data_IF_152342508740
#
_entry.id   IF_152342508740
#
_cell.length_a   1.000
_cell.length_b   1.000
_cell.length_c   1.000
_cell.angle_alpha   90.00
_cell.angle_beta   90.00
_cell.angle_gamma   90.00
#
_symmetry.space_group_name_H-M   'P 1'
#
loop_
_entity.id
_entity.type
_entity.pdbx_description
1 polymer ?
#
# COMPACT_ATOMS: atom_id res chain seq x y z
N UNK A 1 12.70 13.25 5.29
CA UNK A 1 12.02 14.65 5.10
C UNK A 1 10.68 15.01 4.84
N UNK A 2 10.55 14.46 3.51
CA UNK A 2 8.80 14.96 3.32
C UNK A 2 7.96 14.12 4.40
N UNK A 3 7.74 12.94 4.76
CA UNK A 3 7.06 12.48 5.87
C UNK A 3 7.67 12.98 7.09
N UNK A 4 8.50 13.91 7.10
CA UNK A 4 8.74 14.55 9.01
C UNK A 4 8.01 15.83 8.52
N UNK A 5 8.36 16.58 7.46
CA UNK A 5 7.72 17.55 7.10
C UNK A 5 6.12 17.87 7.43
N UNK A 6 5.32 16.99 6.19
CA UNK A 6 3.94 16.19 6.04
C UNK A 6 3.64 15.32 7.00
N UNK A 7 4.04 15.66 8.73
CA UNK A 7 3.91 14.42 9.53
C UNK A 7 2.50 14.40 9.80
N UNK A 8 1.57 15.53 10.19
CA UNK A 8 0.21 16.04 10.92
C UNK A 8 -0.93 15.63 9.44
N UNK A 9 -0.41 16.36 8.21
CA UNK A 9 -1.26 15.63 7.08
C UNK A 9 -1.20 14.37 6.96
N UNK A 10 -0.36 13.53 6.95
CA UNK A 10 -0.02 11.99 7.15
C UNK A 10 -0.61 11.29 8.16
N UNK A 11 -0.91 12.16 9.62
CA UNK A 11 -1.88 11.59 10.74
C UNK A 11 -3.23 11.91 10.21
N UNK A 12 -3.52 13.28 9.19
CA UNK A 12 -5.12 13.59 9.22
C UNK A 12 -5.67 13.05 8.20
N UNK A 13 -5.12 11.62 7.39
CA UNK A 13 -5.23 10.78 6.66
C UNK A 13 -5.95 11.03 5.24
N UNK A 14 -5.55 12.30 4.89
CA UNK A 14 -5.88 12.93 3.33
C UNK A 14 -4.79 13.16 2.48
N UNK A 15 -3.67 12.77 2.79
CA UNK A 15 -2.27 13.31 2.11
C UNK A 15 -1.79 11.73 1.70
N UNK A 16 -1.29 11.48 1.11
CA UNK A 16 -0.03 10.60 0.90
C UNK A 16 1.32 10.88 0.12
N UNK A 17 2.18 10.16 0.97
CA UNK A 17 3.62 10.74 -0.13
C UNK A 17 4.09 9.87 -0.66
N UNK A 18 4.32 9.49 -2.14
CA UNK A 18 5.17 8.50 -2.86
C UNK A 18 6.56 8.88 -3.55
N UNK A 19 7.28 8.11 -3.02
CA UNK A 19 8.91 8.71 -3.18
C UNK A 19 8.69 10.37 -3.29
N UNK A 20 8.51 11.47 -4.64
CA UNK A 20 8.59 12.71 -4.62
C UNK A 20 7.44 13.14 -4.91
N UNK A 21 6.20 12.15 -4.94
CA UNK A 21 5.02 12.54 -5.54
C UNK A 21 4.19 12.54 -4.11
N UNK A 22 3.01 14.17 -3.85
CA UNK A 22 2.18 14.19 -3.03
C UNK A 22 0.87 14.33 -3.78
N UNK A 23 0.04 13.50 -3.00
CA UNK A 23 -1.37 13.13 -3.33
C UNK A 23 -2.22 13.57 -2.54
N UNK A 24 -3.15 14.42 -2.49
CA UNK A 24 -3.90 15.07 -1.63
C UNK A 24 -5.67 14.46 -2.37
N UNK A 25 -6.42 14.41 -1.32
CA UNK A 25 -7.91 14.00 -1.76
C UNK A 25 -8.77 14.91 -0.73
N UNK A 26 -9.95 14.57 -1.53
CA UNK A 26 -10.80 15.19 -0.34
C UNK A 26 -12.46 14.68 -1.01
N UNK A 27 -13.05 14.47 0.18
CA UNK A 27 -14.68 14.37 0.01
C UNK A 27 -15.40 15.26 -1.10
N UNK A 28 -15.29 16.66 -0.73
CA UNK A 28 -15.76 17.79 -1.49
C UNK A 28 -14.70 18.74 -2.10
N UNK A 29 -15.49 19.62 -3.06
CA UNK A 29 -14.37 20.36 -3.51
C UNK A 29 -13.74 21.13 -2.79
N UNK A 30 -14.22 21.80 -1.50
CA UNK A 30 -14.19 23.28 -0.55
C UNK A 30 -12.92 22.65 0.35
N UNK A 31 -13.33 21.44 1.15
CA UNK A 31 -11.94 20.58 1.58
C UNK A 31 -11.29 20.25 0.77
N UNK A 32 -10.93 20.19 -0.46
CA UNK A 32 -9.85 19.88 -1.49
C UNK A 32 -8.80 20.95 -1.20
N UNK A 33 -9.72 22.38 -1.82
CA UNK A 33 -9.29 23.59 -2.04
C UNK A 33 -8.31 24.05 -0.82
N UNK A 34 -8.73 24.08 0.91
CA UNK A 34 -8.20 24.11 1.86
C UNK A 34 -6.70 23.09 2.05
N UNK A 35 -7.10 21.93 2.25
CA UNK A 35 -5.68 20.61 2.25
C UNK A 35 -4.67 21.42 0.91
N UNK A 36 -5.14 21.88 -0.05
CA UNK A 36 -4.34 22.24 -1.40
C UNK A 36 -3.66 22.95 -0.51
N UNK A 37 -4.30 24.22 -0.09
CA UNK A 37 -3.23 26.01 0.04
C UNK A 37 -2.67 25.00 1.27
N UNK A 38 -3.19 24.48 2.70
CA UNK A 38 -2.20 23.93 3.76
C UNK A 38 -0.66 23.53 3.11
N UNK A 39 -0.99 22.26 2.44
CA UNK A 39 0.04 21.50 1.44
C UNK A 39 0.90 22.74 0.98
N UNK A 40 0.43 23.43 0.02
CA UNK A 40 1.29 24.66 -0.42
C UNK A 40 2.17 25.70 0.48
N UNK A 41 1.16 25.98 1.64
CA UNK A 41 1.89 27.01 2.15
C UNK A 41 2.85 26.23 3.16
N UNK A 42 2.81 25.02 3.33
CA UNK A 42 4.24 24.22 4.04
C UNK A 42 5.24 24.28 3.04
N UNK A 43 5.04 23.59 1.66
CA UNK A 43 6.12 23.63 0.60
C UNK A 43 6.83 24.95 0.60
N UNK A 44 6.21 26.01 1.01
CA UNK A 44 6.48 27.55 0.73
C UNK A 44 7.50 27.30 2.01
N UNK A 45 6.77 27.47 3.13
CA UNK A 45 7.71 27.53 5.10
C UNK A 45 8.96 26.11 4.20
N UNK A 46 9.45 25.09 4.02
CA UNK A 46 10.39 24.32 3.99
C UNK A 46 11.46 24.76 2.80
N UNK A 47 11.24 25.89 1.98
CA UNK A 47 11.42 26.11 0.83
C UNK A 47 11.58 25.01 -0.29
N UNK A 48 10.73 24.06 -0.55
CA UNK A 48 10.63 22.75 -0.87
C UNK A 48 10.27 23.51 -2.56
N UNK A 49 11.01 23.09 -3.55
CA UNK A 49 10.60 23.33 -4.86
C UNK A 49 9.45 22.16 -5.78
N UNK A 50 8.61 22.71 -6.22
CA UNK A 50 7.48 22.05 -7.11
C UNK A 50 7.29 22.16 -8.61
N UNK A 51 7.26 21.14 -9.22
CA UNK A 51 7.40 21.48 -10.57
C UNK A 51 6.16 21.32 -11.40
N UNK A 52 5.71 22.62 -11.37
CA UNK A 52 4.19 23.15 -12.08
C UNK A 52 3.53 22.15 -13.13
N UNK A 53 4.78 22.46 -13.81
CA UNK A 53 4.47 21.39 -15.57
C UNK A 53 3.72 20.06 -15.22
N UNK A 54 5.02 19.49 -14.29
CA UNK A 54 4.28 18.21 -13.63
C UNK A 54 3.41 17.90 -12.65
N UNK A 55 3.07 19.00 -11.92
CA UNK A 55 1.41 19.07 -11.31
C UNK A 55 0.05 19.01 -11.72
N UNK A 56 -0.78 18.27 -11.11
CA UNK A 56 -1.96 17.80 -11.22
C UNK A 56 -2.85 17.82 -10.80
N UNK A 57 -3.84 19.18 -11.19
CA UNK A 57 -5.22 19.69 -9.71
C UNK A 57 -6.93 19.12 -10.55
N UNK A 58 -7.58 18.86 -9.07
CA UNK A 58 -8.76 18.85 -9.32
C UNK A 58 -9.69 18.10 -10.33
N UNK A 59 -8.94 16.81 -10.22
CA UNK A 59 -9.06 15.34 -10.97
C UNK A 59 -10.02 14.84 -10.18
N UNK A 60 -11.53 13.84 -10.72
CA UNK A 60 -12.19 13.46 -10.15
C UNK A 60 -11.83 11.77 -10.12
N UNK A 61 -10.52 11.74 -10.79
CA UNK A 61 -10.01 10.11 -10.68
C UNK A 61 -8.53 10.71 -11.28
N UNK A 62 -7.70 10.29 -9.86
CA UNK A 62 -6.76 10.27 -10.94
C UNK A 62 -5.89 8.99 -11.42
N UNK A 63 -5.02 8.99 -12.18
CA UNK A 63 -4.64 7.54 -12.72
C UNK A 63 -2.91 8.04 -11.56
N UNK A 64 -3.05 7.62 -10.44
CA UNK A 64 -1.43 8.15 -10.16
C UNK A 64 -0.71 6.47 -9.82
N UNK A 65 0.64 6.42 -10.18
CA UNK A 65 1.57 5.01 -9.65
C UNK A 65 1.06 3.60 -11.02
N UNK A 66 0.36 3.99 -12.04
CA UNK A 66 0.13 3.28 -12.85
C UNK A 66 -1.23 3.00 -13.15
N UNK A 67 -2.04 3.71 -12.01
CA UNK A 67 -3.52 2.96 -11.77
C UNK A 67 -4.78 4.01 -11.52
N UNK A 68 -5.72 3.69 -11.40
CA UNK A 68 -6.78 4.68 -11.90
C UNK A 68 -7.46 4.67 -10.45
N UNK A 69 -7.32 5.93 -9.61
CA UNK A 69 -7.67 6.33 -8.61
C UNK A 69 -8.67 6.86 -8.10
N UNK A 70 -9.85 6.34 -7.54
CA UNK A 70 -10.99 6.98 -6.82
C UNK A 70 -11.23 6.79 -5.66
N UNK A 71 -11.52 7.07 -4.50
CA UNK A 71 -11.29 6.72 -2.88
C UNK A 71 -9.85 6.00 -3.02
N UNK A 72 -9.12 6.41 -2.56
CA UNK A 72 -7.67 6.63 -3.18
C UNK A 72 -6.69 5.18 -2.37
N UNK A 73 -6.92 5.11 -1.28
CA UNK A 73 -6.01 3.73 -0.61
C UNK A 73 -6.64 2.57 -1.01
N UNK A 74 -7.94 2.18 -1.34
CA UNK A 74 -8.52 0.67 -1.66
C UNK A 74 -8.25 0.77 -3.00
N UNK A 75 -8.35 1.99 -3.87
CA UNK A 75 -7.97 1.84 -5.24
C UNK A 75 -6.65 1.25 -5.52
N UNK A 76 -5.45 1.74 -5.50
CA UNK A 76 -4.01 2.08 -5.77
C UNK A 76 -4.11 -0.08 -4.71
N UNK A 77 -4.49 -0.34 -3.76
CA UNK A 77 -3.94 -1.41 -2.87
C UNK A 77 -5.21 -2.82 -4.26
N UNK A 78 -6.54 -2.58 -4.45
CA UNK A 78 -6.97 -3.40 -5.21
C UNK A 78 -6.68 -3.89 -6.20
N UNK A 79 -5.70 -3.03 -6.77
CA UNK A 79 -4.86 -3.46 -8.42
C UNK A 79 -3.49 -3.59 -8.11
N UNK A 80 -3.03 -3.35 -6.97
CA UNK A 80 -1.30 -4.21 -6.49
C UNK A 80 -1.90 -5.66 -6.26
N UNK A 81 -2.62 -6.03 -5.53
CA UNK A 81 -2.98 -7.21 -5.15
C UNK A 81 -3.50 -8.49 -6.35
N UNK A 82 -4.59 -7.76 -7.15
CA UNK A 82 -5.01 -8.07 -8.63
C UNK A 82 -3.99 -8.27 -9.48
N UNK A 83 -2.85 -7.22 -9.52
CA UNK A 83 -1.41 -7.84 -10.47
C UNK A 83 -0.52 -9.08 -9.74
N UNK A 84 -0.84 -9.36 -8.81
CA UNK A 84 -0.05 -10.47 -7.75
C UNK A 84 -1.06 -11.82 -7.94
N UNK A 85 -2.09 -11.51 -7.94
CA UNK A 85 -3.34 -12.71 -7.93
C UNK A 85 -3.22 -13.33 -9.33
N UNK A 86 -2.84 -12.49 -10.17
CA UNK A 86 -3.04 -12.79 -11.37
C UNK A 86 -1.48 -13.57 -11.99
N UNK A 87 -0.38 -13.84 -11.50
CA UNK A 87 0.66 -13.94 -11.66
C UNK A 87 0.68 -15.79 -11.48
N UNK A 88 1.53 -16.02 -11.95
CA UNK A 88 1.14 -17.78 -12.12
C UNK A 88 2.44 -18.29 -10.92
N UNK A 89 1.95 -19.44 -10.32
CA UNK A 89 2.54 -20.00 -8.87
C UNK A 89 3.95 -20.03 -9.00
N UNK A 90 4.94 -19.21 -8.46
CA UNK A 90 6.31 -19.53 -8.49
C UNK A 90 7.03 -20.91 -8.48
N UNK A 91 7.87 -20.59 -9.38
CA UNK A 91 8.29 -22.20 -9.66
C UNK A 91 10.23 -22.29 -9.25
N UNK A 92 10.49 -20.91 -8.57
CA UNK A 92 11.71 -20.71 -8.10
C UNK A 92 11.66 -20.15 -6.76
N UNK A 93 12.40 -20.05 -6.07
CA UNK A 93 13.14 -19.78 -4.70
C UNK A 93 13.00 -18.07 -4.87
N UNK A 94 13.95 -17.66 -5.91
CA UNK A 94 13.22 -16.05 -6.16
C UNK A 94 12.52 -15.57 -6.61
N UNK A 95 11.28 -16.19 -7.21
CA UNK A 95 9.91 -15.38 -7.23
C UNK A 95 9.08 -16.00 -5.94
N UNK A 96 9.41 -16.97 -5.26
CA UNK A 96 8.56 -17.46 -4.05
C UNK A 96 9.34 -16.52 -2.90
N UNK A 97 10.35 -15.55 -3.00
CA UNK A 97 10.89 -14.39 -2.01
C UNK A 97 10.75 -13.63 -2.36
N UNK A 98 10.13 -13.08 -4.03
CA UNK A 98 9.41 -11.86 -4.31
C UNK A 98 7.83 -11.89 -3.69
N UNK A 99 7.17 -13.00 -3.85
CA UNK A 99 5.96 -13.39 -3.33
C UNK A 99 5.77 -12.86 -2.07
N UNK A 100 6.49 -13.93 -1.06
CA UNK A 100 6.78 -13.32 0.43
C UNK A 100 7.10 -12.07 0.60
N UNK A 101 7.76 -10.89 -0.06
CA UNK A 101 8.13 -9.59 -0.01
C UNK A 101 6.84 -9.30 -0.24
N UNK A 102 6.10 -9.29 -0.90
CA UNK A 102 5.07 -8.59 -1.51
C UNK A 102 3.83 -9.04 -0.32
N UNK A 103 4.09 -10.17 0.25
CA UNK A 103 2.97 -10.42 0.81
C UNK A 103 3.53 -9.74 2.50
N UNK A 104 4.50 -9.80 2.89
CA UNK A 104 5.17 -9.38 3.76
C UNK A 104 5.22 -7.87 4.33
N UNK A 105 4.44 -6.96 2.80
CA UNK A 105 4.66 -5.62 2.93
C UNK A 105 3.04 -5.28 3.68
N UNK A 106 1.97 -6.76 2.93
CA UNK A 106 1.01 -6.30 3.60
C UNK A 106 0.24 -7.20 5.05
N UNK A 107 1.41 -7.77 5.42
CA UNK A 107 1.67 -8.45 6.85
C UNK A 107 0.32 -8.30 8.09
N UNK A 108 0.43 -7.02 8.38
CA UNK A 108 -0.41 -6.24 9.39
C UNK A 108 -1.91 -6.49 8.71
N UNK A 109 -2.69 -6.86 7.37
CA UNK A 109 -4.11 -7.03 7.01
C UNK A 109 -4.41 -8.39 7.11
N UNK A 110 -2.89 -9.67 7.62
CA UNK A 110 -3.01 -11.32 6.76
C UNK A 110 -3.06 -11.36 8.47
N UNK A 111 -4.49 -12.05 8.73
CA UNK A 111 -4.18 -12.67 9.91
C UNK A 111 -2.96 -14.00 10.15
N UNK A 112 -2.66 -14.31 11.40
CA UNK A 112 -1.63 -15.16 11.28
C UNK A 112 -0.91 -15.07 10.30
N UNK A 113 -0.25 -13.91 9.61
CA UNK A 113 0.51 -13.99 8.48
C UNK A 113 2.11 -14.78 9.03
N UNK A 114 2.69 -14.58 10.38
CA UNK A 114 3.93 -15.61 10.25
C UNK A 114 3.59 -17.03 10.44
N UNK A 115 2.55 -17.52 10.92
CA UNK A 115 2.28 -18.64 11.12
C UNK A 115 1.63 -19.27 9.44
N UNK A 116 1.27 -18.81 8.43
CA UNK A 116 0.97 -18.95 7.43
C UNK A 116 2.36 -18.93 6.81
N UNK A 117 3.83 -18.22 6.45
CA UNK A 117 4.15 -18.23 5.68
C UNK A 117 5.69 -18.84 6.36
N UNK A 118 5.36 -19.41 7.69
CA UNK A 118 6.50 -20.32 8.31
C UNK A 118 7.19 -21.48 7.02
N UNK A 119 6.37 -22.19 6.50
CA UNK A 119 6.61 -22.91 5.50
C UNK A 119 6.88 -22.67 4.01
N UNK A 120 6.16 -21.59 3.84
CA UNK A 120 7.13 -20.21 2.56
C UNK A 120 8.53 -19.71 2.61
N UNK A 121 8.64 -19.76 3.68
CA UNK A 121 10.08 -19.19 4.34
C UNK A 121 10.95 -20.59 4.02
N UNK A 122 10.70 -22.01 4.66
CA UNK A 122 11.27 -22.85 4.85
C UNK A 122 11.57 -23.15 3.62
N UNK A 123 11.07 -23.15 2.33
CA UNK A 123 11.00 -23.37 0.78
C UNK A 123 11.84 -22.60 0.64
N UNK A 124 12.38 -21.36 0.23
CA UNK A 124 12.88 -20.46 0.57
C UNK A 124 14.62 -20.52 1.20
N UNK A 125 15.15 -21.09 2.14
CA UNK A 125 16.02 -21.60 2.54
C UNK A 125 17.70 -21.78 1.87
N UNK A 126 18.54 -21.44 2.11
CA UNK A 126 20.07 -21.73 1.33
C UNK A 126 19.85 -23.44 1.16
N UNK A 127 20.02 -23.73 1.81
CA UNK A 127 20.18 -25.18 2.00
C UNK A 127 19.40 -26.01 1.06
N UNK A 128 17.87 -25.68 1.09
CA UNK A 128 16.61 -26.42 1.21
C UNK A 128 16.44 -26.43 -0.40
N UNK A 129 16.55 -27.79 -1.17
CA UNK A 129 15.58 -27.89 -2.71
C UNK A 129 14.69 -27.21 -3.11
N UNK A 130 14.56 -26.16 -4.07
CA UNK A 130 13.06 -25.70 -3.80
C UNK A 130 12.05 -26.83 -4.73
N UNK A 131 11.10 -27.22 -3.45
CA UNK A 131 10.26 -28.11 -4.06
C UNK A 131 8.73 -27.74 -3.67
N UNK A 132 7.44 -27.64 -4.38
CA UNK A 132 6.63 -27.14 -3.73
C UNK A 132 5.90 -27.97 -3.21
N UNK A 133 5.93 -28.59 -1.79
CA UNK A 133 5.28 -29.18 -1.22
C UNK A 133 3.80 -29.10 -0.61
N UNK A 134 3.12 -30.36 -0.24
CA UNK A 134 1.18 -30.19 -0.36
C UNK A 134 1.23 -28.98 0.74
N UNK A 135 1.97 -28.98 1.53
CA UNK A 135 2.21 -27.90 3.17
C UNK A 135 2.33 -26.29 2.25
N UNK A 136 3.59 -26.18 1.26
CA UNK A 136 3.78 -25.12 0.94
C UNK A 136 2.47 -24.87 0.25
N UNK A 137 1.99 -25.49 -0.83
CA UNK A 137 0.80 -25.23 -1.61
C UNK A 137 -0.31 -24.38 -0.78
N UNK A 138 -0.71 -25.48 0.72
CA UNK A 138 -1.57 -24.79 0.86
C UNK A 138 -1.21 -23.40 1.39
N UNK A 139 -0.36 -22.91 1.88
CA UNK A 139 0.44 -21.88 2.70
C UNK A 139 0.65 -20.66 1.71
N UNK A 140 0.85 -21.21 0.42
CA UNK A 140 0.60 -19.94 -0.86
C UNK A 140 -1.24 -19.79 -1.50
N UNK A 141 -1.81 -20.57 -0.85
CA UNK A 141 -3.32 -20.68 -1.05
C UNK A 141 -4.14 -19.58 -0.09
N UNK A 142 -3.21 -20.13 1.08
CA UNK A 142 -4.16 -19.54 1.70
C UNK A 142 -3.47 -17.62 2.03
N UNK A 143 -2.21 -17.56 1.72
CA UNK A 143 -1.92 -16.03 1.91
C UNK A 143 -2.43 -15.23 0.67
N UNK A 144 -2.73 -16.05 -0.06
CA UNK A 144 -3.14 -15.51 -1.57
C UNK A 144 -4.64 -15.28 -1.66
N UNK A 145 -5.55 -16.15 -0.84
CA UNK A 145 -6.89 -15.93 -0.63
C UNK A 145 -6.80 -14.69 0.56
N UNK A 146 -5.96 -14.65 1.51
CA UNK A 146 -6.02 -13.47 2.19
C UNK A 146 -5.45 -12.05 1.83
N UNK A 147 -4.79 -12.50 1.11
CA UNK A 147 -4.59 -11.06 0.29
C UNK A 147 -5.73 -10.41 -0.20
N UNK A 148 -6.25 -11.36 -1.34
CA UNK A 148 -7.90 -11.20 -2.03
C UNK A 148 -8.84 -10.50 -0.99
N UNK A 149 -8.59 -11.65 0.30
CA UNK A 149 -10.20 -10.85 1.37
C UNK A 149 -10.00 -10.12 2.21
N UNK A 150 -8.40 -9.82 2.31
CA UNK A 150 -7.97 -8.87 2.92
C UNK A 150 -9.25 -7.43 3.09
N UNK A 151 -10.00 -6.94 4.08
CA UNK A 151 -10.13 -5.43 5.11
C UNK A 151 -9.27 -5.11 5.06
N UNK A 152 -9.14 -4.04 4.13
CA UNK A 152 -8.14 -2.96 4.46
C UNK A 152 -8.53 -2.14 5.30
N UNK A 153 -8.01 -1.89 6.37
CA UNK A 153 -7.84 -1.33 7.42
C UNK A 153 -8.17 -0.06 7.30
N UNK A 154 -9.80 0.79 7.24
CA UNK A 154 -9.82 1.86 6.66
C UNK A 154 -9.09 2.94 7.98
N UNK A 155 -8.26 3.79 7.33
CA UNK A 155 -8.24 5.03 8.25
C UNK A 155 -8.37 5.03 9.54
N UNK A 156 -7.53 4.68 10.70
CA UNK A 156 -7.72 4.15 12.16
C UNK A 156 -8.79 6.43 12.29
N UNK A 157 -9.96 5.76 12.86
CA UNK A 157 -10.83 6.59 13.04
C UNK A 157 -10.22 7.20 14.34
N UNK A 158 -9.66 8.29 14.36
CA UNK A 158 -9.23 8.85 15.94
C UNK A 158 -10.15 9.37 17.10
N UNK A 159 -11.73 9.46 16.11
CA UNK A 159 -12.61 9.77 16.88
C UNK A 159 -12.97 8.49 17.75
N UNK A 160 -12.99 7.59 17.44
CA UNK A 160 -13.05 5.91 17.95
C UNK A 160 -12.37 5.81 18.59
N UNK A 161 -12.80 4.83 19.80
CA UNK A 161 -11.91 3.95 20.73
C UNK A 161 -11.36 3.32 20.09
N UNK A 162 -10.09 2.76 20.76
CA UNK A 162 -8.88 1.72 19.86
C UNK A 162 -9.60 0.61 20.54
N UNK A 163 -9.72 -0.70 19.74
CA UNK A 163 -10.12 -1.77 20.90
C UNK A 163 -8.57 -2.97 20.74
N UNK A 164 -8.27 -3.52 21.55
CA UNK A 164 -7.05 -4.28 22.01
C UNK A 164 -7.07 -5.90 21.11
#
# INVERSE_FOLDING_TARGET
MLNTTFSEELSEVWLIIYIDDIIIFSETWESHLSRLERVLQKIVQVNMKISLKKCHFAYSKLKALGHVVSRLSLGIYKNKVAAVLLKPMPQTKKEMKSFLGFAGYYRQHIKDFARIAKSLHKLCEQQTVYEMTKEGFKAYEELKNSLKNASFVVMPDWKLSFKL
#
